data_IF_660995331737
#
_entry.id   IF_660995331737
#
_cell.length_a   1.000
_cell.length_b   1.000
_cell.length_c   1.000
_cell.angle_alpha   90.00
_cell.angle_beta   90.00
_cell.angle_gamma   90.00
#
_symmetry.space_group_name_H-M   'P 1'
#
loop_
_entity.id
_entity.type
_entity.pdbx_description
1 polymer ?
#
# COMPACT_ATOMS: atom_id res chain seq x y z
N UNK A 1 -2.26 -16.40 2.41
CA UNK A 1 -2.19 -14.78 1.97
C UNK A 1 -2.25 -14.63 0.60
N UNK A 2 -2.53 -13.45 0.30
CA UNK A 2 -2.77 -13.46 -1.15
C UNK A 2 -2.38 -11.74 -1.78
N UNK A 3 -2.30 -11.34 -2.95
CA UNK A 3 -2.29 -9.96 -3.18
C UNK A 3 -3.88 -9.61 -3.61
N UNK A 4 -3.92 -8.45 -3.12
CA UNK A 4 -5.49 -8.09 -4.00
C UNK A 4 -5.39 -7.58 -5.25
N UNK A 5 -6.74 -7.74 -5.76
CA UNK A 5 -6.64 -7.71 -7.27
C UNK A 5 -6.85 -6.25 -7.72
N UNK A 6 -6.58 -5.64 -9.38
CA UNK A 6 -6.32 -4.41 -9.87
C UNK A 6 -4.72 -3.80 -9.20
N UNK A 7 -4.40 -4.30 -8.85
CA UNK A 7 -2.78 -3.83 -8.30
C UNK A 7 -1.59 -4.35 -9.82
N UNK A 8 -0.53 -3.33 -9.71
CA UNK A 8 0.46 -3.63 -11.40
C UNK A 8 1.44 -3.47 -10.49
N UNK A 9 2.79 -4.19 -11.21
CA UNK A 9 3.88 -3.66 -11.18
C UNK A 9 4.97 -3.12 -11.86
N UNK A 10 5.40 -1.79 -12.30
CA UNK A 10 5.92 -1.10 -12.93
C UNK A 10 7.37 -1.15 -12.61
N UNK A 11 8.57 -0.58 -13.75
CA UNK A 11 10.10 -0.46 -12.99
C UNK A 11 9.69 0.87 -14.29
N UNK A 12 10.28 1.83 -13.13
CA UNK A 12 10.24 3.38 -13.93
C UNK A 12 11.62 3.68 -13.55
N UNK A 13 12.67 4.35 -13.99
CA UNK A 13 14.00 4.92 -13.94
C UNK A 13 15.01 3.90 -13.03
N UNK A 14 14.78 2.31 -13.09
CA UNK A 14 15.52 1.41 -12.40
C UNK A 14 14.90 1.31 -10.85
N UNK A 15 13.44 1.70 -11.01
CA UNK A 15 13.09 1.73 -9.43
C UNK A 15 11.58 1.15 -9.59
N UNK A 16 11.26 0.11 -8.75
CA UNK A 16 10.19 -0.96 -9.10
C UNK A 16 8.91 -0.22 -8.10
N UNK A 17 7.44 0.38 -8.79
CA UNK A 17 6.79 0.60 -8.30
C UNK A 17 5.20 -0.69 -8.35
N UNK A 18 4.63 -0.45 -7.21
CA UNK A 18 3.04 -0.79 -7.10
C UNK A 18 2.43 0.12 -7.51
N UNK A 19 1.49 0.14 -8.44
CA UNK A 19 0.04 0.78 -8.81
C UNK A 19 -0.84 0.35 -8.96
N UNK A 20 -1.98 1.01 -8.20
CA UNK A 20 -3.23 0.50 -8.24
C UNK A 20 -3.65 1.20 -9.74
N UNK A 21 -4.75 0.07 -9.64
CA UNK A 21 -5.43 0.26 -11.26
C UNK A 21 -6.88 0.04 -11.11
N UNK A 22 -8.26 0.85 -12.48
CA UNK A 22 -8.86 0.90 -11.85
C UNK A 22 -10.00 1.67 -10.58
N UNK A 23 -11.09 0.19 -9.91
CA UNK A 23 -11.36 1.26 -9.13
C UNK A 23 -10.34 1.15 -7.57
N UNK A 24 -9.55 0.48 -7.51
CA UNK A 24 -8.54 0.38 -6.56
C UNK A 24 -7.99 1.77 -6.17
N UNK A 25 -7.81 2.78 -7.43
CA UNK A 25 -7.29 4.22 -7.41
C UNK A 25 -7.62 4.86 -6.03
N UNK A 26 -8.68 4.48 -5.73
CA UNK A 26 -10.21 5.37 -4.72
C UNK A 26 -9.50 4.86 -3.29
N UNK A 27 -9.17 3.84 -3.28
CA UNK A 27 -8.78 2.72 -2.04
C UNK A 27 -7.38 3.02 -1.52
N UNK A 28 -6.89 2.56 -2.69
CA UNK A 28 -5.03 2.87 -2.60
C UNK A 28 -4.83 4.38 -3.09
N UNK A 29 -4.49 5.72 -1.88
CA UNK A 29 -4.10 6.48 -2.98
C UNK A 29 -2.15 6.15 -3.04
N UNK A 30 -1.78 5.34 -2.64
CA UNK A 30 -0.29 6.07 -2.28
C UNK A 30 0.20 4.71 -3.56
N UNK A 31 1.01 5.28 -3.91
CA UNK A 31 2.41 5.14 -4.87
C UNK A 31 3.54 3.99 -3.96
N UNK A 32 3.26 2.71 -4.13
CA UNK A 32 4.48 2.04 -3.50
C UNK A 32 5.92 1.96 -4.16
N UNK A 33 6.68 2.20 -3.73
CA UNK A 33 8.32 1.96 -3.62
C UNK A 33 8.71 0.81 -3.32
N UNK A 34 9.43 0.03 -4.28
CA UNK A 34 9.66 -1.51 -3.37
C UNK A 34 11.43 -1.76 -4.11
N UNK A 35 11.94 -2.60 -3.51
CA UNK A 35 13.14 -3.13 -3.79
C UNK A 35 13.36 -4.08 -4.86
N UNK A 36 14.63 -4.03 -5.51
CA UNK A 36 14.52 -5.45 -6.74
C UNK A 36 14.12 -6.76 -5.70
N UNK A 37 14.87 -6.81 -4.60
CA UNK A 37 14.14 -8.29 -3.94
C UNK A 37 13.00 -8.36 -3.92
N UNK A 38 12.07 -7.65 -3.59
CA UNK A 38 10.27 -7.50 -3.18
C UNK A 38 10.08 -7.54 -4.42
N UNK A 39 10.64 -7.01 -5.40
CA UNK A 39 9.88 -7.04 -7.10
C UNK A 39 10.00 -8.20 -7.39
N UNK A 40 11.36 -8.87 -6.94
CA UNK A 40 11.32 -10.76 -7.57
C UNK A 40 10.43 -11.66 -6.32
N UNK A 41 10.26 -11.09 -5.26
CA UNK A 41 8.94 -12.16 -4.14
C UNK A 41 7.23 -11.56 -5.14
N UNK A 42 7.34 -10.35 -5.98
CA UNK A 42 5.33 -10.08 -6.25
C UNK A 42 5.64 -10.75 -7.02
N UNK A 43 6.50 -11.06 -8.58
CA UNK A 43 6.16 -12.14 -9.35
C UNK A 43 5.83 -13.19 -9.31
N UNK A 44 5.70 -14.22 -7.94
CA UNK A 44 5.73 -15.29 -8.00
C UNK A 44 3.91 -14.90 -6.78
N UNK A 45 4.31 -13.58 -6.30
CA UNK A 45 2.76 -13.66 -4.97
C UNK A 45 1.54 -13.03 -6.20
N UNK A 46 1.98 -12.93 -7.21
CA UNK A 46 1.14 -12.10 -8.55
C UNK A 46 -0.05 -13.45 -8.82
N UNK A 47 0.49 -14.25 -8.85
CA UNK A 47 -0.40 -15.33 -9.71
C UNK A 47 -1.13 -16.27 -8.59
N UNK A 48 0.00 -16.36 -7.05
CA UNK A 48 -0.25 -17.46 -6.37
C UNK A 48 -0.94 -16.81 -4.62
N UNK A 49 -1.67 -18.04 -4.47
CA UNK A 49 -1.30 -18.21 -2.15
C UNK A 49 -0.21 -17.70 -1.89
N UNK A 50 0.11 -17.65 -0.80
CA UNK A 50 1.59 -17.51 -0.11
C UNK A 50 1.65 -17.83 1.52
N UNK A 51 2.13 -18.44 1.71
CA UNK A 51 2.73 -18.36 3.27
C UNK A 51 3.86 -16.98 3.68
N UNK A 52 4.33 -16.77 4.56
CA UNK A 52 5.51 -16.31 4.78
C UNK A 52 6.74 -16.72 4.79
N UNK A 53 6.51 -18.18 4.90
CA UNK A 53 7.72 -19.67 4.41
C UNK A 53 8.17 -19.66 3.52
N UNK A 54 7.46 -19.56 2.22
CA UNK A 54 7.00 -19.92 0.77
C UNK A 54 8.27 -18.80 0.62
N UNK A 55 7.74 -17.35 1.44
CA UNK A 55 8.51 -16.06 0.53
C UNK A 55 9.88 -16.22 0.95
N UNK A 56 10.17 -16.38 2.39
CA UNK A 56 11.35 -16.52 2.79
C UNK A 56 12.32 -17.68 1.82
N UNK A 57 12.03 -18.92 1.80
CA UNK A 57 12.84 -20.07 0.97
C UNK A 57 12.87 -19.80 -0.05
N UNK A 58 11.93 -18.70 -0.94
CA UNK A 58 12.25 -18.37 -2.28
C UNK A 58 13.51 -17.17 -2.40
N UNK A 59 13.52 -16.24 -0.64
CA UNK A 59 14.85 -15.57 -1.00
C UNK A 59 15.90 -16.41 -1.01
N UNK A 60 15.84 -17.39 0.02
CA UNK A 60 17.24 -18.45 0.30
C UNK A 60 17.44 -19.17 -1.19
N UNK A 61 16.26 -19.53 -1.39
CA UNK A 61 16.83 -20.14 -3.24
C UNK A 61 17.59 -19.49 -4.06
N UNK A 62 16.94 -18.42 -3.96
CA UNK A 62 17.17 -17.34 -5.43
C UNK A 62 18.89 -16.95 -5.01
N UNK A 63 19.29 -16.26 -3.95
CA UNK A 63 20.17 -15.25 -3.57
C UNK A 63 21.34 -16.29 -2.62
N UNK A 64 22.34 -16.06 -3.18
CA UNK A 64 23.42 -17.03 -2.31
C UNK A 64 24.66 -15.65 -1.05
N UNK A 65 24.58 -16.46 -0.06
CA UNK A 65 25.14 -15.42 0.99
C UNK A 65 24.21 -14.63 1.50
N UNK A 66 22.81 -15.11 1.59
CA UNK A 66 21.75 -14.57 2.35
C UNK A 66 21.44 -15.42 3.45
N UNK A 67 21.23 -15.29 5.25
CA UNK A 67 21.22 -15.99 6.18
C UNK A 67 19.22 -15.80 6.37
N UNK A 68 18.58 -17.22 6.70
CA UNK A 68 17.58 -17.09 6.71
C UNK A 68 17.28 -16.06 7.81
N UNK A 69 17.64 -15.58 8.75
CA UNK A 69 17.36 -14.17 10.23
C UNK A 69 17.17 -13.24 8.89
N UNK A 70 18.43 -12.83 8.18
CA UNK A 70 18.19 -12.00 7.28
C UNK A 70 17.19 -11.95 6.40
N UNK A 71 16.32 -13.18 5.77
CA UNK A 71 15.66 -13.00 4.69
C UNK A 71 14.11 -13.07 5.59
N UNK A 72 14.51 -13.83 6.33
CA UNK A 72 13.16 -13.47 7.61
C UNK A 72 12.21 -12.54 8.00
N UNK A 73 13.79 -11.40 8.06
CA UNK A 73 13.40 -10.02 8.82
C UNK A 73 12.92 -9.23 7.12
N UNK A 74 13.58 -9.83 6.49
CA UNK A 74 13.14 -8.44 5.17
C UNK A 74 12.25 -8.88 4.17
N UNK A 75 11.55 -10.47 4.39
CA UNK A 75 9.96 -10.34 4.18
C UNK A 75 8.80 -9.84 5.03
N UNK A 76 9.39 -10.28 6.49
CA UNK A 76 8.61 -9.31 7.54
C UNK A 76 8.42 -7.70 7.25
N UNK A 77 9.45 -7.12 6.61
CA UNK A 77 9.25 -5.88 6.80
C UNK A 77 8.48 -4.98 5.44
N UNK A 78 8.53 -6.61 4.11
CA UNK A 78 8.45 -6.51 3.17
C UNK A 78 6.50 -6.14 3.71
N UNK A 79 6.30 -7.80 4.15
CA UNK A 79 4.48 -8.01 4.26
C UNK A 79 3.70 -6.66 4.62
N UNK A 80 4.63 -6.17 5.64
CA UNK A 80 4.09 -5.27 6.51
C UNK A 80 4.24 -3.68 5.58
N UNK A 81 5.00 -3.14 4.76
CA UNK A 81 4.43 -2.27 3.89
C UNK A 81 3.22 -2.68 2.70
N UNK A 82 2.84 -4.03 2.45
CA UNK A 82 2.35 -4.45 1.56
C UNK A 82 0.60 -4.20 2.70
N UNK A 83 1.09 -4.80 3.94
CA UNK A 83 -0.07 -4.41 4.46
C UNK A 83 -1.13 -3.21 4.93
N UNK A 84 0.57 -2.15 5.04
CA UNK A 84 -0.10 -1.02 5.88
C UNK A 84 -0.78 0.27 4.80
N UNK A 85 -0.74 -0.23 3.11
CA UNK A 85 -1.07 0.29 2.15
C UNK A 85 -1.80 -0.70 1.75
N UNK A 86 -2.93 -1.98 2.43
CA UNK A 86 -3.68 -2.37 1.66
C UNK A 86 -3.84 -3.05 0.94
N UNK A 87 -2.32 -3.51 0.25
CA UNK A 87 -2.42 -4.20 -0.62
C UNK A 87 -2.71 -5.45 -0.49
N UNK A 88 -2.30 -6.28 0.79
CA UNK A 88 -2.38 -7.84 0.80
C UNK A 88 -4.09 -8.09 1.68
N UNK A 89 -4.33 -9.13 0.57
CA UNK A 89 -5.44 -10.00 1.12
C UNK A 89 -5.16 -11.32 2.26
N UNK A 90 -4.92 -10.80 3.48
CA UNK A 90 -4.83 -11.75 4.83
C UNK A 90 -6.08 -12.51 5.34
N UNK A 91 -7.35 -11.86 5.50
CA UNK A 91 -8.52 -11.96 5.75
C UNK A 91 -8.49 -11.22 7.32
N UNK A 92 -7.56 -10.45 7.26
CA UNK A 92 -7.55 -9.43 8.57
C UNK A 92 -8.43 -8.35 8.12
N UNK A 93 -9.84 -7.87 8.37
CA UNK A 93 -10.16 -7.00 8.45
C UNK A 93 -10.05 -5.34 8.73
N UNK A 94 -9.30 -5.03 8.12
CA UNK A 94 -8.51 -4.03 8.36
C UNK A 94 -9.45 -2.48 8.06
N UNK A 95 -10.12 -1.85 9.21
CA UNK A 95 -10.55 -0.74 8.83
C UNK A 95 -9.86 0.40 8.67
N UNK A 96 -9.86 0.91 7.57
CA UNK A 96 -9.51 2.03 7.21
C UNK A 96 -11.12 2.23 6.87
N UNK A 97 -12.21 2.95 7.65
CA UNK A 97 -12.76 4.14 6.80
C UNK A 97 -12.57 5.08 6.59
N UNK A 98 -12.57 4.99 5.02
CA UNK A 98 -12.81 6.16 4.25
C UNK A 98 -14.31 6.40 4.65
N UNK A 99 -14.62 6.94 5.49
CA UNK A 99 -15.79 7.74 5.61
C UNK A 99 -16.71 8.71 4.82
N UNK A 100 -16.83 8.26 3.67
CA UNK A 100 -18.04 9.06 2.90
C UNK A 100 -19.17 9.10 4.16
N UNK A 101 -18.71 10.25 5.58
CA UNK A 101 -19.86 10.71 6.28
C UNK A 101 -21.02 11.34 5.11
N UNK A 102 -22.03 10.91 5.96
CA UNK A 102 -22.98 11.07 5.35
C UNK A 102 -23.06 12.81 5.91
N UNK A 103 -23.95 13.62 4.98
CA UNK A 103 -24.00 15.08 5.50
C UNK A 103 -24.42 15.64 6.84
N UNK A 104 -25.72 14.64 6.87
CA UNK A 104 -26.42 14.66 8.42
C UNK A 104 -25.72 14.07 9.45
N UNK A 105 -24.40 13.41 9.27
CA UNK A 105 -23.45 13.31 10.76
C UNK A 105 -22.41 13.72 10.64
N UNK A 106 -22.00 14.58 9.60
CA UNK A 106 -21.23 15.92 9.63
C UNK A 106 -21.83 16.90 10.05
N UNK A 107 -23.02 17.63 10.32
CA UNK A 107 -23.48 18.53 10.76
C UNK A 107 -23.85 18.02 12.18
N UNK A 108 -23.76 17.10 12.62
CA UNK A 108 -24.07 16.67 13.40
C UNK A 108 -23.00 16.61 14.57
N UNK A 109 -22.11 16.10 14.56
CA UNK A 109 -20.41 16.03 14.86
C UNK A 109 -20.08 17.95 15.03
N UNK A 110 -20.71 18.56 14.01
CA UNK A 110 -19.69 19.97 13.74
C UNK A 110 -20.84 21.12 13.51
N UNK A 111 -21.78 21.56 14.52
CA UNK A 111 -22.37 22.04 14.25
C UNK A 111 -22.02 23.86 14.22
N UNK A 112 -22.29 23.85 13.02
CA UNK A 112 -21.75 25.54 12.70
C UNK A 112 -20.28 26.38 13.67
N UNK A 113 -19.18 25.96 13.17
CA UNK A 113 -17.97 26.32 13.09
C UNK A 113 -16.51 26.17 12.99
N UNK A 114 -16.49 25.67 11.47
CA UNK A 114 -15.05 24.49 11.25
C UNK A 114 -14.15 25.41 11.01
N UNK A 115 -12.91 25.04 11.21
CA UNK A 115 -11.82 25.58 11.48
C UNK A 115 -11.68 26.42 10.09
N UNK A 116 -11.46 27.46 10.62
CA UNK A 116 -11.47 28.99 9.33
C UNK A 116 -10.46 28.44 8.82
N UNK A 117 -10.59 28.56 7.19
CA UNK A 117 -9.42 28.61 6.60
C UNK A 117 -8.90 30.41 6.24
N UNK A 118 -8.62 30.99 7.05
CA UNK A 118 -7.77 31.89 6.73
C UNK A 118 -7.12 32.08 5.31
N UNK A 119 -7.48 32.42 4.14
CA UNK A 119 -6.88 32.64 3.34
C UNK A 119 -6.67 34.12 3.70
N UNK A 120 -4.83 34.50 3.44
CA UNK A 120 -4.50 35.67 3.90
C UNK A 120 -4.92 36.07 1.97
N UNK A 121 -4.80 37.68 1.93
CA UNK A 121 -5.40 38.25 0.72
C UNK A 121 -4.40 38.56 0.11
N UNK A 122 -3.84 38.85 -1.23
CA UNK A 122 -3.33 39.21 -2.12
C UNK A 122 -3.76 40.14 -3.47
N UNK A 123 -3.97 40.80 -3.43
CA UNK A 123 -4.74 41.34 -4.23
C UNK A 123 -4.37 41.65 -6.01
N UNK A 124 -5.22 42.46 -6.66
CA UNK A 124 -4.62 42.60 -8.06
C UNK A 124 -6.01 42.61 -9.46
N UNK A 125 -6.86 43.59 -9.06
CA UNK A 125 -7.14 44.45 -9.77
C UNK A 125 -6.95 44.24 -11.53
N UNK A 126 -7.99 44.03 -12.32
CA UNK A 126 -8.51 45.60 -13.18
C UNK A 126 -9.32 44.13 -13.83
#
# INVERSE_FOLDING_TARGET
MKLKDQLILREVAGQYVIVPTGKRVQEVTSIVYISSSAAYLWEYMKDHEFTREDLVNRIMGHYVGVTEEKASADVDRFLKILEDNNILDDGVKRGRSVARMSKEFFDKLWPAGGPSKQRDGGDGQA
#
